data_IF_850377959086
#
_entry.id   IF_850377959086
#
_cell.length_a   1.000
_cell.length_b   1.000
_cell.length_c   1.000
_cell.angle_alpha   90.00
_cell.angle_beta   90.00
_cell.angle_gamma   90.00
#
_symmetry.space_group_name_H-M   'P 1'
#
loop_
_entity.id
_entity.type
_entity.pdbx_description
1 polymer ?
#
# COMPACT_ATOMS: atom_id res chain seq x y z
N UNK A 1 1.24 -37.37 10.10
CA UNK A 1 0.75 -37.17 8.48
C UNK A 1 0.18 -35.99 8.50
N UNK A 2 1.07 -34.83 7.71
CA UNK A 2 0.60 -33.44 7.65
C UNK A 2 0.59 -32.60 8.71
N UNK A 3 1.51 -32.09 9.01
CA UNK A 3 1.74 -30.77 9.87
C UNK A 3 1.56 -29.48 8.61
N UNK A 4 0.22 -28.73 8.52
CA UNK A 4 0.26 -27.99 7.89
C UNK A 4 1.38 -26.74 8.47
N UNK A 5 2.44 -26.47 7.59
CA UNK A 5 3.09 -25.37 7.57
C UNK A 5 2.45 -23.76 7.69
N UNK A 6 2.19 -23.84 8.74
CA UNK A 6 1.70 -22.56 9.05
C UNK A 6 2.43 -21.31 8.33
N UNK A 7 2.17 -20.63 7.66
CA UNK A 7 2.80 -19.24 6.92
C UNK A 7 3.07 -18.38 8.20
N UNK A 8 4.32 -18.48 9.64
CA UNK A 8 3.98 -17.20 10.11
C UNK A 8 4.55 -16.27 9.64
N UNK A 9 3.10 -15.51 10.00
CA UNK A 9 2.71 -13.76 9.33
C UNK A 9 3.80 -13.08 10.31
N UNK A 10 5.12 -12.17 10.16
CA UNK A 10 5.70 -11.65 11.24
C UNK A 10 5.33 -10.09 11.00
N UNK A 11 4.52 -9.26 11.75
CA UNK A 11 4.54 -7.85 11.90
C UNK A 11 5.66 -7.22 12.58
N UNK A 12 6.49 -6.20 11.99
CA UNK A 12 7.36 -5.56 12.99
C UNK A 12 6.65 -3.84 12.52
N UNK A 13 6.65 -2.92 13.46
CA UNK A 13 6.18 -1.67 13.51
C UNK A 13 7.23 -0.99 13.77
N UNK A 14 7.78 -0.06 13.07
CA UNK A 14 8.83 1.13 13.47
C UNK A 14 8.49 1.88 14.19
N UNK A 15 9.57 2.89 14.96
CA UNK A 15 9.22 3.69 15.57
C UNK A 15 8.36 5.12 14.63
N UNK A 16 8.68 4.61 13.63
CA UNK A 16 7.00 5.75 13.31
C UNK A 16 6.43 4.76 12.62
N UNK A 17 5.24 4.80 13.44
CA UNK A 17 3.71 4.12 13.46
C UNK A 17 3.11 4.18 11.64
N UNK A 18 3.73 4.84 10.86
CA UNK A 18 3.41 4.43 9.44
C UNK A 18 4.06 3.65 8.52
N UNK A 19 5.02 2.89 9.24
CA UNK A 19 5.74 1.65 8.70
C UNK A 19 5.55 0.47 8.62
N UNK A 20 5.32 -0.34 8.47
CA UNK A 20 5.27 -1.84 8.90
C UNK A 20 5.87 -2.89 7.52
N UNK A 21 6.24 -3.78 8.46
CA UNK A 21 7.15 -4.74 7.65
C UNK A 21 6.35 -5.95 8.15
N UNK A 22 5.90 -6.75 6.69
CA UNK A 22 5.59 -8.04 7.01
C UNK A 22 5.55 -9.26 6.16
N UNK A 23 6.82 -9.94 7.05
CA UNK A 23 7.19 -11.12 6.38
C UNK A 23 6.01 -12.35 6.42
N UNK A 24 6.08 -13.05 5.13
CA UNK A 24 5.38 -14.33 5.08
C UNK A 24 6.14 -15.42 4.52
N UNK A 25 6.92 -16.25 5.63
CA UNK A 25 8.12 -17.46 5.17
C UNK A 25 8.82 -16.33 4.16
N UNK A 26 9.71 -16.77 3.28
CA UNK A 26 10.65 -15.78 2.57
C UNK A 26 10.46 -14.72 1.93
N UNK A 27 8.72 -14.44 1.80
CA UNK A 27 8.68 -12.84 1.06
C UNK A 27 8.66 -12.00 2.24
N UNK A 28 9.30 -10.69 1.73
CA UNK A 28 9.34 -9.75 3.25
C UNK A 28 8.74 -8.39 2.03
N UNK A 29 7.67 -7.90 2.93
CA UNK A 29 7.08 -6.66 1.80
C UNK A 29 7.13 -5.87 3.23
N UNK A 30 7.33 -4.34 2.62
CA UNK A 30 7.66 -3.11 3.51
C UNK A 30 6.10 -1.83 3.09
N UNK A 31 5.29 -1.85 3.96
CA UNK A 31 4.34 -0.69 3.45
C UNK A 31 4.71 0.38 4.35
N UNK A 32 4.54 1.67 3.75
CA UNK A 32 4.21 3.12 4.40
C UNK A 32 3.19 3.87 4.42
N UNK A 33 3.27 4.64 5.08
CA UNK A 33 1.68 5.58 4.56
C UNK A 33 2.04 6.59 4.78
N UNK A 34 1.72 7.23 3.82
CA UNK A 34 1.91 9.13 4.03
C UNK A 34 1.01 9.69 3.95
N UNK A 35 0.62 10.75 4.79
CA UNK A 35 -0.65 11.80 4.57
C UNK A 35 -0.17 13.15 4.55
N UNK A 36 -0.72 14.10 3.12
CA UNK A 36 -0.50 15.05 2.80
C UNK A 36 -1.88 15.77 2.82
N UNK A 37 -2.09 17.39 2.87
CA UNK A 37 -2.92 17.78 2.94
C UNK A 37 -2.83 18.81 0.76
N UNK A 38 -4.42 18.33 0.62
CA UNK A 38 -4.01 18.22 -0.88
C UNK A 38 -5.67 18.84 -1.02
N UNK A 39 -5.62 19.82 -2.26
CA UNK A 39 -6.90 20.03 -2.78
C UNK A 39 -8.01 18.92 -3.06
N UNK A 40 -9.51 19.22 -3.09
CA UNK A 40 -10.24 17.58 -3.32
C UNK A 40 -10.61 18.03 -5.56
N UNK A 41 -10.74 16.86 -5.42
CA UNK A 41 -11.08 16.40 -6.56
C UNK A 41 -12.63 17.42 -7.03
N UNK A 42 -13.18 18.27 -8.31
CA UNK A 42 -13.90 19.02 -8.41
C UNK A 42 -15.00 18.16 -8.28
N UNK A 43 -15.22 16.91 -8.94
CA UNK A 43 -16.47 16.07 -8.96
C UNK A 43 -16.38 15.16 -6.89
N UNK A 44 -15.82 15.20 -6.30
CA UNK A 44 -15.79 15.00 -4.85
C UNK A 44 -15.26 15.42 -4.23
N UNK A 45 -16.02 17.14 -3.80
CA UNK A 45 -15.00 17.78 -2.74
C UNK A 45 -15.14 17.60 -1.29
N UNK A 46 -15.82 16.70 -1.09
CA UNK A 46 -16.45 16.33 0.25
C UNK A 46 -15.18 15.16 0.74
N UNK A 47 -14.49 14.19 -0.62
CA UNK A 47 -13.97 12.90 0.23
C UNK A 47 -12.36 13.72 -0.07
N UNK A 48 -11.66 12.78 1.12
CA UNK A 48 -9.93 12.68 0.22
C UNK A 48 -9.54 11.82 -0.30
N UNK A 49 -8.60 11.74 -0.67
CA UNK A 49 -7.49 11.00 -1.94
C UNK A 49 -7.26 9.68 -1.19
N UNK A 50 -7.05 8.58 -1.92
CA UNK A 50 -6.36 7.38 -1.25
C UNK A 50 -5.41 7.01 -2.62
N UNK A 51 -4.40 6.93 -2.51
CA UNK A 51 -3.22 6.32 -3.56
C UNK A 51 -2.62 5.19 -3.41
N UNK A 52 -2.99 3.88 -3.75
CA UNK A 52 -1.83 2.91 -3.56
C UNK A 52 -0.61 2.74 -5.09
N UNK A 53 0.52 2.82 -4.14
CA UNK A 53 1.55 2.09 -5.05
C UNK A 53 2.34 1.02 -4.39
N UNK A 54 2.97 0.39 -5.79
CA UNK A 54 3.79 -1.07 -5.52
C UNK A 54 5.04 -0.96 -6.63
N UNK A 55 6.13 -1.09 -5.56
CA UNK A 55 7.75 -1.16 -6.26
C UNK A 55 8.05 -2.43 -6.16
N UNK A 56 8.78 -2.83 -6.62
CA UNK A 56 9.27 -4.01 -6.45
C UNK A 56 11.06 -3.40 -6.98
N UNK A 57 11.79 -3.87 -5.79
CA UNK A 57 13.09 -3.51 -5.53
C UNK A 57 13.67 -4.87 -6.64
N UNK A 58 14.80 -4.34 -7.09
CA UNK A 58 16.07 -5.41 -7.26
C UNK A 58 16.57 -6.06 -6.39
N UNK A 59 16.26 -5.75 -5.51
CA UNK A 59 16.74 -6.49 -4.00
C UNK A 59 16.04 -7.84 -3.89
N UNK A 60 14.60 -7.63 -4.57
CA UNK A 60 13.91 -8.93 -4.29
C UNK A 60 14.05 -9.91 -5.34
N UNK A 61 14.16 -9.70 -6.51
CA UNK A 61 14.57 -10.48 -7.54
C UNK A 61 15.63 -9.74 -8.39
N UNK A 62 16.23 -10.23 -9.51
CA UNK A 62 17.23 -9.75 -10.38
C UNK A 62 16.77 -9.43 -11.82
N UNK A 63 15.47 -9.83 -11.76
CA UNK A 63 15.02 -9.61 -12.70
C UNK A 63 13.87 -7.91 -12.80
N UNK A 64 14.10 -7.64 -11.61
CA UNK A 64 12.80 -6.49 -11.32
C UNK A 64 13.51 -4.96 -12.01
N UNK A 65 13.72 -4.04 -12.85
CA UNK A 65 13.82 -3.12 -12.75
C UNK A 65 13.77 -2.37 -12.12
N UNK A 66 14.54 -1.25 -11.84
CA UNK A 66 14.03 0.19 -10.57
C UNK A 66 13.54 1.00 -11.70
N UNK A 67 12.66 1.37 -10.99
CA UNK A 67 12.09 2.77 -11.78
C UNK A 67 10.62 2.93 -12.43
N UNK A 68 10.06 1.74 -13.21
CA UNK A 68 9.34 0.80 -13.51
C UNK A 68 8.60 -0.32 -13.43
N UNK A 69 7.29 0.00 -13.01
CA UNK A 69 6.79 -1.01 -12.43
C UNK A 69 6.66 -2.00 -13.41
N UNK A 70 6.39 -3.25 -13.35
CA UNK A 70 6.59 -4.42 -14.09
C UNK A 70 4.78 -4.35 -14.06
N UNK A 71 4.65 -5.64 -15.35
CA UNK A 71 3.04 -6.21 -15.70
C UNK A 71 2.51 -6.64 -13.67
N UNK A 72 3.27 -7.01 -12.61
CA UNK A 72 2.77 -7.97 -11.60
C UNK A 72 2.82 -6.53 -10.62
N UNK A 73 4.15 -5.60 -10.98
CA UNK A 73 3.53 -4.32 -9.45
C UNK A 73 2.51 -3.66 -9.90
N UNK A 74 2.12 -3.15 -11.36
CA UNK A 74 0.71 -2.68 -11.84
C UNK A 74 -0.82 -3.68 -11.60
N UNK A 75 -0.17 -4.73 -11.68
CA UNK A 75 -1.77 -5.82 -11.53
C UNK A 75 -1.75 -5.91 -9.99
N UNK A 76 -0.69 -5.80 -9.12
CA UNK A 76 -0.90 -6.25 -7.37
C UNK A 76 -1.30 -4.70 -6.96
N UNK A 77 -0.84 -3.41 -7.24
CA UNK A 77 -1.66 -2.46 -6.92
C UNK A 77 -2.59 -2.21 -7.16
N UNK A 78 -3.56 -2.44 -7.99
CA UNK A 78 -4.33 -2.61 -8.77
C UNK A 78 -5.77 -3.25 -8.16
N UNK A 79 -5.22 -4.24 -7.57
CA UNK A 79 -6.15 -5.47 -6.84
C UNK A 79 -5.77 -4.82 -5.45
N UNK A 80 -5.00 -4.07 -4.66
CA UNK A 80 -5.06 -3.45 -3.74
C UNK A 80 -5.65 -2.58 -3.54
N UNK A 81 -6.05 -1.30 -4.66
CA UNK A 81 -6.31 -0.60 -5.12
C UNK A 81 -8.13 -0.47 -4.50
N UNK A 82 -8.21 -1.46 -5.74
CA UNK A 82 -9.67 -1.93 -5.95
C UNK A 82 -10.36 -2.54 -4.41
N UNK A 83 -9.72 -3.64 -3.93
CA UNK A 83 -9.39 -4.22 -2.35
C UNK A 83 -10.28 -3.08 -1.18
N UNK A 84 -9.20 -2.29 -1.53
CA UNK A 84 -9.46 -1.40 -0.35
C UNK A 84 -10.69 -0.50 -0.35
N UNK A 85 -11.09 -0.09 -1.98
CA UNK A 85 -11.73 0.93 -1.76
C UNK A 85 -13.43 0.00 -2.41
N UNK A 86 -13.25 -1.13 -2.77
CA UNK A 86 -14.47 -2.03 -2.78
C UNK A 86 -15.06 -2.45 -1.10
N UNK A 87 -14.37 -2.35 -0.27
CA UNK A 87 -14.60 -2.52 0.87
C UNK A 87 -14.77 -1.65 1.71
N UNK A 88 -14.34 -0.37 1.25
CA UNK A 88 -14.95 0.84 2.30
C UNK A 88 -13.87 0.75 3.70
N UNK A 89 -12.67 0.32 3.18
CA UNK A 89 -11.68 -0.19 4.50
C UNK A 89 -11.26 1.37 5.20
N UNK A 90 -11.47 2.28 4.67
CA UNK A 90 -11.32 4.00 4.88
C UNK A 90 -12.33 4.54 4.43
N UNK A 91 -12.53 5.25 5.54
CA UNK A 91 -13.98 6.15 5.29
C UNK A 91 -13.37 7.73 4.66
N UNK A 92 -13.25 7.50 3.37
CA UNK A 92 -12.98 9.14 2.55
C UNK A 92 -13.62 10.17 3.05
N UNK A 93 -14.61 10.14 3.18
CA UNK A 93 -15.49 11.23 3.93
C UNK A 93 -14.81 11.95 5.31
N UNK A 94 -14.42 11.00 6.38
CA UNK A 94 -13.75 11.51 7.37
C UNK A 94 -12.56 12.27 6.98
N UNK A 95 -11.52 11.70 6.17
CA UNK A 95 -10.79 12.85 5.44
C UNK A 95 -10.93 14.03 4.91
N UNK A 96 -12.36 14.44 4.85
CA UNK A 96 -12.04 16.00 4.45
C UNK A 96 -12.55 16.94 5.61
N UNK A 97 -11.07 17.52 5.90
CA UNK A 97 -11.55 19.01 6.88
C UNK A 97 -12.34 20.22 6.12
N UNK A 98 -11.79 20.27 4.75
CA UNK A 98 -12.73 21.87 4.07
C UNK A 98 -12.97 21.57 3.23
N UNK A 99 -14.82 21.09 2.74
CA UNK A 99 -15.25 20.87 1.79
C UNK A 99 -14.69 21.59 0.21
N UNK A 100 -14.26 21.38 -0.85
CA UNK A 100 -13.69 21.77 -1.73
C UNK A 100 -12.46 22.47 -1.80
N UNK A 101 -11.84 22.71 -0.76
CA UNK A 101 -10.63 23.44 -0.23
C UNK A 101 -9.13 22.14 0.02
N UNK A 102 -9.35 21.85 0.67
CA UNK A 102 -8.19 20.77 1.72
C UNK A 102 -9.11 19.77 2.27
N UNK A 103 -8.70 18.39 1.78
CA UNK A 103 -8.73 16.90 2.14
C UNK A 103 -7.37 16.49 2.81
N UNK A 104 -7.34 15.02 3.32
CA UNK A 104 -6.43 14.74 3.25
C UNK A 104 -6.20 13.91 2.15
N UNK A 105 -4.78 13.69 1.69
CA UNK A 105 -4.69 12.64 0.88
C UNK A 105 -3.39 11.61 1.31
N UNK A 106 -3.93 10.04 1.67
CA UNK A 106 -3.28 8.89 2.23
C UNK A 106 -2.36 8.60 0.56
N UNK A 107 -1.43 8.34 0.90
CA UNK A 107 -0.44 7.58 -0.37
C UNK A 107 -0.19 6.20 0.44
N UNK A 108 -0.13 5.26 0.17
CA UNK A 108 0.21 4.24 0.65
C UNK A 108 1.18 3.35 -0.16
N UNK A 109 2.62 3.25 0.27
CA UNK A 109 4.00 2.85 -0.73
C UNK A 109 4.01 1.72 -0.43
N UNK A 110 4.16 0.44 -1.06
CA UNK A 110 4.46 -0.77 -0.75
C UNK A 110 5.67 -1.57 -1.49
N UNK A 111 6.80 -1.65 -1.05
CA UNK A 111 7.96 -2.27 -1.45
C UNK A 111 8.50 -3.63 -1.12
N UNK A 112 8.13 -4.29 -2.09
CA UNK A 112 8.65 -6.33 -1.98
C UNK A 112 9.88 -5.92 -1.79
N UNK A 113 10.75 -6.68 -0.89
CA UNK A 113 12.21 -6.37 -0.82
C UNK A 113 12.62 -8.01 -0.85
N UNK A 114 11.94 -8.84 -0.35
CA UNK A 114 12.48 -10.53 -1.08
C UNK A 114 11.28 -11.19 -1.64
N UNK A 115 11.11 -11.79 -3.02
CA UNK A 115 10.34 -12.60 -3.50
C UNK A 115 10.66 -13.76 -3.26
N UNK A 116 10.03 -14.62 -2.11
CA UNK A 116 9.99 -16.12 -1.79
C UNK A 116 9.64 -17.41 -2.72
N UNK A 117 8.55 -16.54 -3.54
CA UNK A 117 7.86 -17.59 -4.56
C UNK A 117 6.78 -17.11 -5.15
#
# INVERSE_FOLDING_TARGET
MEQRLANSLRLTINEKQFIETVQLGQTHVMGFVTAQLLQPYRDRPNEGTLSVYTEFSPMADPSYEPGRPGEFAVELGRIIDRGLRESRAVDTESLCILSGKLVWAIRIDIHILDNGG
#
